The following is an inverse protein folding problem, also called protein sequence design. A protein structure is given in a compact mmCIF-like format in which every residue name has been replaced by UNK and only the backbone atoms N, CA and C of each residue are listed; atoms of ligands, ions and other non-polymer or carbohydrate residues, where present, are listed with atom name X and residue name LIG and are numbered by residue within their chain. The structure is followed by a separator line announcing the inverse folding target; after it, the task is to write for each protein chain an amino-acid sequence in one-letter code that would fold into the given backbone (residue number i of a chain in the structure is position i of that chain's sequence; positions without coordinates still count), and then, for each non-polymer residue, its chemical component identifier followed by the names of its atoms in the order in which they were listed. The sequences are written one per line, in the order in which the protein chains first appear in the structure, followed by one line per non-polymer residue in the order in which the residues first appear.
data_IF_572658220576
#
_entry.id   IF_572658220576
#
_cell.length_a   1.000
_cell.length_b   1.000
_cell.length_c   1.000
_cell.angle_alpha   90.00
_cell.angle_beta   90.00
_cell.angle_gamma   90.00
#
_symmetry.space_group_name_H-M   'P 1'
#
loop_
_entity.id
_entity.type
_entity.pdbx_description
1 polymer ?
#
# COMPACT_ATOMS: atom_id res chain seq x y z
N UNK A 1 -24.13 -41.27 24.75
CA UNK A 1 -23.58 -40.19 25.69
C UNK A 1 -21.76 -40.63 25.87
N UNK A 2 -21.56 -41.86 26.05
CA UNK A 2 -20.09 -42.54 25.67
C UNK A 2 -19.20 -41.72 24.27
N UNK A 3 -19.63 -41.83 23.52
CA UNK A 3 -18.80 -41.26 22.22
C UNK A 3 -18.78 -39.72 22.45
N UNK A 4 -19.76 -38.56 23.23
CA UNK A 4 -19.33 -37.56 23.47
C UNK A 4 -18.40 -37.09 24.71
N UNK A 5 -18.12 -38.08 25.81
CA UNK A 5 -17.47 -38.02 26.70
C UNK A 5 -16.36 -38.44 25.86
N UNK A 6 -16.01 -39.63 25.19
CA UNK A 6 -14.27 -39.71 24.87
C UNK A 6 -14.18 -39.12 23.57
N UNK A 7 -14.87 -37.97 23.08
CA UNK A 7 -13.97 -36.99 22.30
C UNK A 7 -14.00 -35.42 22.97
N UNK A 8 -14.64 -35.69 24.00
CA UNK A 8 -14.22 -34.52 25.00
C UNK A 8 -13.11 -34.84 25.74
N UNK A 9 -12.58 -36.10 25.71
CA UNK A 9 -11.30 -36.12 26.64
C UNK A 9 -10.17 -36.04 25.38
N UNK A 10 -10.88 -36.77 24.04
CA UNK A 10 -9.39 -36.04 23.13
C UNK A 10 -9.24 -34.87 22.99
N UNK A 11 -10.57 -34.22 22.97
CA UNK A 11 -9.99 -32.15 23.12
C UNK A 11 -8.83 -31.92 24.22
N UNK A 12 -9.30 -32.67 25.28
CA UNK A 12 -8.79 -32.21 26.15
C UNK A 12 -7.23 -32.60 26.37
N UNK A 13 -6.84 -33.69 25.57
CA UNK A 13 -5.58 -34.32 25.59
C UNK A 13 -4.99 -33.42 24.36
N UNK A 14 -5.65 -33.07 23.44
CA UNK A 14 -5.24 -32.43 21.88
C UNK A 14 -4.66 -30.58 22.52
N UNK A 15 -5.52 -30.67 23.45
CA UNK A 15 -5.22 -28.94 24.32
C UNK A 15 -3.90 -29.14 25.09
N UNK A 16 -4.03 -29.86 26.10
CA UNK A 16 -2.78 -30.13 26.74
C UNK A 16 -1.24 -30.60 25.70
N UNK A 17 -1.36 -31.23 24.36
CA UNK A 17 -0.18 -31.42 23.77
C UNK A 17 0.22 -30.26 22.94
N UNK A 18 -0.80 -29.70 22.69
CA UNK A 18 -1.05 -27.85 22.00
C UNK A 18 -0.53 -27.35 22.87
N UNK A 19 -0.88 -26.75 24.25
CA UNK A 19 0.15 -26.28 25.25
C UNK A 19 1.76 -26.18 25.06
N UNK A 20 1.92 -27.63 25.97
CA UNK A 20 3.39 -28.01 25.45
C UNK A 20 3.86 -27.94 24.24
N UNK A 21 3.53 -28.25 23.01
CA UNK A 21 4.05 -27.65 21.86
C UNK A 21 4.43 -25.96 21.91
N UNK A 22 3.54 -24.73 22.07
CA UNK A 22 3.67 -23.54 22.15
C UNK A 22 4.96 -23.15 23.07
N UNK A 23 4.67 -23.71 24.40
CA UNK A 23 5.43 -23.37 25.26
C UNK A 23 7.19 -23.78 25.22
N UNK A 24 7.20 -25.00 24.72
CA UNK A 24 8.32 -26.10 24.75
C UNK A 24 9.24 -25.69 23.34
N UNK A 25 8.49 -25.81 22.20
CA UNK A 25 9.09 -25.55 21.05
C UNK A 25 8.85 -24.21 20.10
N UNK A 26 8.17 -22.62 20.60
CA UNK A 26 7.56 -22.04 20.35
C UNK A 26 8.09 -20.90 21.60
N UNK A 27 9.48 -20.68 21.51
CA UNK A 27 9.48 -19.86 22.93
C UNK A 27 9.58 -18.32 22.59
N UNK A 28 8.78 -17.51 23.12
CA UNK A 28 8.67 -16.35 23.49
C UNK A 28 9.61 -15.47 22.57
N UNK A 29 9.17 -14.45 21.50
CA UNK A 29 10.45 -13.57 20.94
C UNK A 29 10.41 -12.36 21.95
N UNK A 30 11.89 -12.52 22.21
CA UNK A 30 11.96 -10.40 23.02
C UNK A 30 12.79 -10.12 22.25
N UNK A 31 13.27 -9.92 21.16
CA UNK A 31 13.42 -9.03 20.50
C UNK A 31 12.62 -7.92 20.16
N UNK A 32 13.30 -6.55 19.69
CA UNK A 32 12.71 -5.63 19.35
C UNK A 32 12.47 -5.87 17.88
N UNK A 33 10.98 -5.44 17.48
CA UNK A 33 10.82 -5.31 16.30
C UNK A 33 12.19 -4.49 15.11
N UNK A 34 12.14 -3.33 15.63
CA UNK A 34 12.89 -2.23 14.87
C UNK A 34 14.29 -2.89 14.54
N UNK A 35 14.84 -3.77 15.73
CA UNK A 35 16.08 -4.72 15.59
C UNK A 35 16.37 -5.81 14.21
N UNK A 36 15.13 -6.39 14.46
CA UNK A 36 14.49 -7.48 12.82
C UNK A 36 14.56 -7.09 12.15
N UNK A 37 13.80 -5.85 11.92
CA UNK A 37 13.55 -5.31 10.36
C UNK A 37 14.89 -5.39 9.09
N UNK A 38 15.77 -5.17 9.64
CA UNK A 38 17.25 -5.19 8.56
C UNK A 38 17.05 -6.73 8.05
N UNK A 39 17.11 -7.43 9.14
CA UNK A 39 16.86 -8.61 8.59
C UNK A 39 15.92 -9.34 7.94
N UNK A 40 14.73 -8.81 8.15
CA UNK A 40 13.83 -9.65 7.23
C UNK A 40 13.12 -8.59 5.56
N UNK A 41 13.31 -7.16 6.35
CA UNK A 41 12.64 -6.56 5.39
C UNK A 41 14.05 -5.27 4.53
N UNK A 42 15.13 -5.96 5.01
CA UNK A 42 16.57 -5.41 4.34
C UNK A 42 16.56 -4.03 5.14
N UNK A 43 16.33 -3.19 5.19
CA UNK A 43 16.37 -2.13 6.13
C UNK A 43 15.81 -1.66 7.49
N UNK A 44 16.10 -1.00 8.22
CA UNK A 44 15.38 -0.17 9.28
C UNK A 44 13.76 0.62 8.53
N UNK A 45 12.58 0.61 8.52
CA UNK A 45 11.98 1.64 7.68
C UNK A 45 11.33 2.06 9.14
N UNK A 46 11.05 3.08 8.99
CA UNK A 46 10.15 3.88 10.51
C UNK A 46 9.43 5.43 10.01
N UNK A 47 8.27 5.47 10.34
CA UNK A 47 7.23 6.67 9.95
C UNK A 47 6.48 6.68 11.11
N UNK A 48 7.70 7.88 12.19
CA UNK A 48 6.96 8.01 13.36
C UNK A 48 6.88 9.36 13.81
N UNK A 49 7.22 10.33 12.91
CA UNK A 49 6.36 11.81 13.08
C UNK A 49 6.47 12.24 11.51
N UNK A 50 5.37 13.25 11.65
CA UNK A 50 4.97 14.45 10.44
C UNK A 50 6.06 15.49 10.13
N UNK A 51 7.00 15.59 11.10
CA UNK A 51 7.91 17.32 10.74
C UNK A 51 9.02 16.46 11.15
N UNK A 52 9.62 15.01 11.28
CA UNK A 52 11.23 14.75 11.28
C UNK A 52 11.83 15.00 9.68
N UNK A 53 13.32 14.87 9.63
CA UNK A 53 13.86 14.62 8.52
C UNK A 53 13.71 13.67 7.50
N UNK A 54 12.72 14.05 6.62
CA UNK A 54 12.59 12.75 5.78
C UNK A 54 13.87 12.34 4.89
N UNK A 55 13.42 11.04 4.80
CA UNK A 55 14.44 9.99 4.20
C UNK A 55 14.03 9.08 3.26
N UNK A 56 13.15 8.50 3.17
CA UNK A 56 12.82 8.19 1.79
C UNK A 56 10.91 8.43 1.59
N UNK A 57 10.43 8.85 0.43
CA UNK A 57 9.43 8.87 0.12
C UNK A 57 8.93 8.20 -0.83
N UNK A 58 7.63 7.87 -0.99
CA UNK A 58 7.01 6.95 -2.32
C UNK A 58 6.28 8.15 -3.19
N UNK A 59 6.50 7.99 -4.62
CA UNK A 59 5.64 8.58 -5.65
C UNK A 59 5.44 7.69 -6.43
N UNK A 60 4.68 8.13 -7.13
CA UNK A 60 3.66 7.72 -8.67
C UNK A 60 3.97 8.51 -10.00
N UNK A 61 4.31 7.92 -11.04
CA UNK A 61 4.84 8.68 -12.20
C UNK A 61 3.76 8.76 -13.03
N UNK A 62 3.14 10.20 -13.59
CA UNK A 62 1.64 10.04 -14.23
C UNK A 62 2.13 9.48 -15.28
N UNK A 63 1.25 8.25 -15.90
CA UNK A 63 1.70 7.76 -17.04
C UNK A 63 0.07 7.71 -17.87
N UNK A 64 0.14 6.48 -18.70
CA UNK A 64 -0.74 6.62 -19.54
C UNK A 64 -2.45 6.23 -19.48
N UNK A 65 -2.49 6.29 -17.98
CA UNK A 65 -3.42 6.18 -17.17
C UNK A 65 -4.48 7.76 -17.42
N UNK A 66 -3.68 8.84 -17.82
CA UNK A 66 -3.94 10.29 -18.16
C UNK A 66 -4.30 9.73 -19.28
N UNK A 67 -4.21 9.56 -19.95
CA UNK A 67 -4.84 9.31 -21.56
C UNK A 67 -5.97 8.88 -22.10
N UNK A 68 -6.71 8.13 -20.82
CA UNK A 68 -8.01 7.72 -20.31
C UNK A 68 -8.94 9.00 -20.14
N UNK A 69 -8.67 9.81 -19.62
CA UNK A 69 -9.10 11.36 -19.26
C UNK A 69 -9.79 11.66 -20.54
N UNK A 70 -11.70 11.77 -20.37
CA UNK A 70 -12.09 12.33 -21.29
C UNK A 70 -12.83 10.94 -22.40
N UNK A 71 -12.03 9.92 -22.08
CA UNK A 71 -12.73 8.39 -22.62
C UNK A 71 -14.23 8.24 -21.88
N UNK A 72 -14.86 7.61 -21.65
CA UNK A 72 -15.95 6.88 -20.58
C UNK A 72 -15.12 5.91 -19.58
N UNK A 73 -15.83 6.23 -19.03
CA UNK A 73 -15.13 5.65 -17.31
C UNK A 73 -15.43 4.08 -17.48
N UNK A 74 -14.60 3.29 -16.96
CA UNK A 74 -14.89 1.96 -16.30
C UNK A 74 -15.91 1.76 -15.73
N UNK A 75 -16.05 2.42 -14.67
CA UNK A 75 -17.41 2.79 -13.72
C UNK A 75 -18.61 3.29 -14.17
N UNK A 76 -20.09 3.02 -14.18
CA UNK A 76 -21.47 3.64 -14.04
C UNK A 76 -21.06 5.07 -13.62
N UNK A 77 -21.72 5.60 -14.29
CA UNK A 77 -22.73 5.90 -15.45
C UNK A 77 -21.82 5.84 -16.96
N UNK A 78 -20.18 5.41 -17.09
CA UNK A 78 -19.72 5.30 -18.04
C UNK A 78 -19.28 7.03 -18.96
N UNK A 79 -19.46 7.96 -17.63
CA UNK A 79 -19.31 9.61 -18.50
C UNK A 79 -17.90 9.45 -19.16
N UNK A 80 -17.90 10.17 -20.35
CA UNK A 80 -16.67 10.90 -21.04
C UNK A 80 -16.02 12.24 -20.68
N UNK A 81 -16.80 12.87 -19.70
CA UNK A 81 -16.64 14.36 -19.45
C UNK A 81 -15.39 14.40 -18.70
N UNK A 82 -14.55 15.32 -18.58
CA UNK A 82 -13.48 15.34 -17.55
C UNK A 82 -13.87 15.33 -15.83
N UNK A 83 -14.73 16.02 -16.20
CA UNK A 83 -15.66 15.72 -14.54
C UNK A 83 -16.14 14.17 -14.11
N UNK A 84 -16.02 13.18 -14.98
CA UNK A 84 -16.32 12.31 -14.73
C UNK A 84 -15.08 11.58 -14.17
N UNK A 85 -13.97 11.94 -14.74
CA UNK A 85 -12.34 11.86 -14.01
C UNK A 85 -12.05 12.17 -13.00
N UNK A 86 -12.91 13.09 -12.27
CA UNK A 86 -12.36 14.57 -11.37
C UNK A 86 -11.42 15.67 -11.62
N UNK A 87 -11.43 15.49 -13.15
CA UNK A 87 -10.18 16.60 -13.37
C UNK A 87 -11.55 17.98 -13.95
N UNK A 88 -11.07 19.04 -13.34
CA UNK A 88 -11.71 20.38 -14.00
C UNK A 88 -11.36 20.87 -15.70
N UNK A 89 -10.24 20.84 -15.87
CA UNK A 89 -9.64 20.82 -17.02
C UNK A 89 -8.83 19.47 -17.76
N UNK A 90 -8.49 19.63 -19.20
CA UNK A 90 -7.85 18.08 -19.40
C UNK A 90 -6.28 18.71 -19.23
N UNK A 91 -6.11 17.15 -18.69
CA UNK A 91 -4.31 17.11 -18.23
C UNK A 91 -3.57 16.81 -19.08
N UNK A 92 -2.33 17.73 -18.85
CA UNK A 92 -1.07 17.48 -20.25
C UNK A 92 -0.25 16.70 -19.51
N UNK A 93 -0.47 15.08 -20.17
CA UNK A 93 1.20 14.37 -19.66
C UNK A 93 1.80 14.66 -19.22
N UNK A 94 2.69 15.76 -20.86
CA UNK A 94 3.73 15.92 -20.66
C UNK A 94 4.66 17.28 -19.48
N UNK A 95 3.06 18.07 -19.30
CA UNK A 95 3.32 18.52 -18.04
C UNK A 95 3.41 17.83 -17.06
N UNK A 96 2.15 17.03 -16.58
CA UNK A 96 2.34 16.90 -15.59
C UNK A 96 3.18 15.58 -14.85
N UNK A 97 4.29 14.45 -16.24
CA UNK A 97 5.42 14.34 -15.80
C UNK A 97 6.45 15.26 -15.61
N UNK A 98 6.84 16.48 -16.23
CA UNK A 98 7.86 17.19 -16.08
C UNK A 98 7.70 18.31 -14.53
N UNK A 99 7.07 18.27 -13.74
CA UNK A 99 5.80 18.70 -12.68
C UNK A 99 6.39 17.66 -11.83
N UNK A 100 6.26 16.18 -11.90
CA UNK A 100 6.69 15.21 -11.25
C UNK A 100 8.50 15.27 -11.12
N UNK A 101 9.22 15.15 -12.56
CA UNK A 101 10.10 15.02 -12.37
C UNK A 101 10.21 15.89 -11.55
N UNK A 102 10.43 17.13 -11.83
CA UNK A 102 11.05 18.50 -10.84
C UNK A 102 10.93 17.95 -9.59
N UNK A 103 9.54 17.82 -8.63
CA UNK A 103 9.50 17.33 -7.63
C UNK A 103 10.23 15.96 -7.34
N UNK A 104 10.69 15.02 -8.06
CA UNK A 104 11.64 13.94 -7.79
C UNK A 104 12.93 14.73 -7.48
N UNK A 105 13.28 15.71 -8.26
CA UNK A 105 14.77 16.66 -8.10
C UNK A 105 14.72 17.03 -6.80
N UNK A 106 14.07 17.76 -6.61
CA UNK A 106 13.71 18.36 -5.56
C UNK A 106 14.09 17.88 -4.37
N UNK A 107 13.48 16.64 -4.15
CA UNK A 107 13.84 15.74 -3.32
C UNK A 107 14.90 14.51 -2.92
N UNK A 108 15.54 14.64 -3.90
CA UNK A 108 17.21 13.86 -4.56
C UNK A 108 18.19 14.93 -3.59
N UNK A 109 17.65 16.55 -4.04
CA UNK A 109 18.54 17.47 -3.86
C UNK A 109 18.70 17.08 -1.98
N UNK A 110 18.07 17.41 -2.06
CA UNK A 110 17.95 17.59 -0.02
C UNK A 110 18.25 16.01 0.62
N UNK A 111 18.67 15.01 -0.60
CA UNK A 111 19.09 13.57 -0.24
C UNK A 111 18.09 12.08 0.61
N UNK A 112 16.95 12.69 -0.04
CA UNK A 112 15.87 11.92 0.13
C UNK A 112 15.78 10.79 -0.66
N UNK A 113 15.85 9.76 -0.41
CA UNK A 113 15.68 8.54 -1.30
C UNK A 113 14.13 8.89 -2.12
N UNK A 114 14.04 8.40 -3.12
CA UNK A 114 12.86 8.59 -4.09
C UNK A 114 12.81 7.07 -4.62
N UNK A 115 11.41 6.46 -3.90
CA UNK A 115 11.14 5.34 -4.63
C UNK A 115 9.81 5.40 -5.67
N UNK A 116 9.86 5.42 -7.11
CA UNK A 116 9.05 5.23 -7.63
C UNK A 116 7.50 3.78 -8.10
N UNK A 117 7.07 4.19 -7.81
CA UNK A 117 5.70 3.05 -7.25
C UNK A 117 5.20 2.53 -8.93
N UNK A 118 5.28 1.47 -8.42
CA UNK A 118 4.64 0.32 -10.61
C UNK A 118 3.97 0.79 -10.94
N UNK A 119 3.61 1.34 -12.37
CA UNK A 119 2.35 1.31 -12.88
C UNK A 119 0.65 0.90 -12.08
N UNK A 120 -0.56 0.67 -12.34
CA UNK A 120 -1.03 0.22 -11.97
C UNK A 120 -1.71 -1.17 -13.22
N UNK A 121 -1.90 -2.28 -12.96
CA UNK A 121 -1.71 -3.52 -14.17
C UNK A 121 -3.05 -3.42 -14.90
N UNK A 122 -3.88 -2.21 -14.90
CA UNK A 122 -5.05 -1.86 -15.23
C UNK A 122 -5.08 -1.81 -17.17
N UNK A 123 -5.93 -3.13 -17.65
CA UNK A 123 -5.89 -2.57 -19.29
C UNK A 123 -7.45 -2.59 -19.73
N UNK A 124 -8.14 -1.41 -19.96
CA UNK A 124 -7.33 0.66 -20.06
C UNK A 124 -6.79 0.64 -19.12
N UNK A 125 -5.60 1.70 -19.01
CA UNK A 125 -5.37 2.47 -17.32
C UNK A 125 -5.86 3.05 -17.00
N UNK A 126 -6.68 3.28 -16.04
CA UNK A 126 -7.48 4.61 -15.59
C UNK A 126 -7.55 4.57 -13.61
N UNK A 127 -6.41 4.74 -13.34
CA UNK A 127 -6.40 5.07 -11.91
C UNK A 127 -5.53 6.49 -11.84
N UNK A 128 -6.09 7.05 -12.44
CA UNK A 128 -5.14 8.65 -12.19
C UNK A 128 -5.10 9.24 -11.07
N UNK A 129 -5.56 8.93 -10.12
CA UNK A 129 -5.32 9.19 -8.65
C UNK A 129 -4.42 8.79 -7.98
N UNK A 130 -3.60 7.21 -8.70
CA UNK A 130 -2.53 6.93 -8.16
C UNK A 130 -1.44 7.90 -7.87
N UNK A 131 -1.19 9.26 -8.68
CA UNK A 131 -0.21 9.92 -8.27
C UNK A 131 -0.14 10.70 -6.33
N UNK A 132 -1.51 10.26 -6.21
CA UNK A 132 -1.63 10.40 -4.57
C UNK A 132 -1.62 9.44 -3.96
N UNK A 133 -0.35 9.35 -3.50
CA UNK A 133 0.45 8.11 -2.97
C UNK A 133 -0.24 7.92 -1.32
N UNK A 134 0.27 8.94 -0.72
CA UNK A 134 -0.84 8.84 0.41
C UNK A 134 -2.13 8.09 1.16
N UNK A 135 -3.10 8.65 -0.23
CA UNK A 135 -4.45 7.89 0.42
C UNK A 135 -4.67 6.39 0.18
N UNK A 136 -3.78 5.55 -0.78
CA UNK A 136 -4.02 4.47 -0.75
C UNK A 136 -3.37 3.44 0.31
N UNK A 137 -1.86 4.01 0.81
CA UNK A 137 -1.46 3.29 1.74
C UNK A 137 -0.69 4.64 3.11
N UNK A 138 -0.72 4.29 4.01
CA UNK A 138 -0.23 5.29 4.76
C UNK A 138 0.66 4.67 5.88
N UNK A 139 2.18 5.24 5.52
CA UNK A 139 3.15 5.03 6.85
C UNK A 139 3.11 4.71 7.91
N UNK A 140 2.93 3.67 8.64
CA UNK A 140 2.78 3.55 10.19
C UNK A 140 4.62 3.36 10.91
N UNK A 141 4.70 3.69 11.92
CA UNK A 141 5.93 3.26 12.82
C UNK A 141 6.72 2.38 12.45
N UNK A 142 6.41 1.35 12.38
CA UNK A 142 7.25 0.20 11.65
C UNK A 142 6.35 -0.82 10.96
N UNK A 143 6.11 -0.17 9.62
CA UNK A 143 4.79 -1.09 8.71
C UNK A 143 4.63 0.22 7.86
N UNK A 144 3.10 -0.29 6.97
CA UNK A 144 2.27 -0.08 6.18
C UNK A 144 1.27 -0.31 6.17
N UNK A 145 -0.09 1.03 6.33
CA UNK A 145 -1.53 0.64 6.25
C UNK A 145 -2.32 0.44 4.39
N UNK A 146 -2.08 -0.47 4.43
CA UNK A 146 -3.04 -0.42 3.08
C UNK A 146 -4.94 -0.33 3.13
N UNK A 147 -5.16 0.97 2.77
CA UNK A 147 -6.24 1.15 2.71
C UNK A 147 -7.11 0.86 1.83
N UNK A 148 -8.65 0.89 2.04
CA UNK A 148 -9.88 0.11 1.20
C UNK A 148 -10.33 1.73 0.47
N UNK A 149 -10.00 1.63 -1.12
CA UNK A 149 -10.77 3.30 -1.54
C UNK A 149 -12.05 3.22 -1.74
N UNK A 150 -12.54 4.17 -1.53
CA UNK A 150 -13.81 4.25 -1.21
C UNK A 150 -14.75 4.61 -2.40
N UNK A 151 -13.72 5.56 -3.58
CA UNK A 151 -14.26 6.20 -4.88
C UNK A 151 -13.83 5.13 -5.95
N UNK A 152 -14.95 4.90 -7.08
CA UNK A 152 -14.65 3.74 -8.10
C UNK A 152 -13.45 4.54 -8.87
N UNK A 153 -13.14 5.50 -9.16
CA UNK A 153 -11.58 6.07 -9.90
C UNK A 153 -10.36 5.66 -8.94
N UNK A 154 -10.61 5.22 -7.76
CA UNK A 154 -9.64 4.80 -7.18
C UNK A 154 -9.43 3.24 -6.80
N UNK A 155 -10.31 2.47 -7.00
CA UNK A 155 -10.45 0.81 -6.45
C UNK A 155 -9.56 0.28 -7.75
N UNK A 156 -8.64 -0.32 -7.26
CA UNK A 156 -7.24 -1.17 -7.55
C UNK A 156 -5.97 -0.98 -7.52
N UNK A 157 -5.90 0.44 -6.93
CA UNK A 157 -5.15 1.17 -6.46
C UNK A 157 -4.24 0.72 -5.32
N UNK A 158 -4.62 0.22 -4.53
CA UNK A 158 -4.24 -1.18 -3.86
C UNK A 158 -3.13 -1.92 -4.21
N UNK A 159 -3.67 -2.76 -5.45
CA UNK A 159 -2.50 -3.65 -6.30
C UNK A 159 -1.22 -3.47 -6.12
N UNK A 160 0.04 -2.50 -6.60
CA UNK A 160 0.78 -2.50 -6.79
C UNK A 160 1.53 -1.82 -5.62
N UNK A 161 0.76 -1.91 -4.42
CA UNK A 161 0.95 -0.89 -3.50
C UNK A 161 1.82 -1.98 -1.97
N UNK A 162 2.34 -3.19 -2.34
CA UNK A 162 3.04 -3.84 -1.66
C UNK A 162 4.25 -4.33 -1.90
#
# INVERSE_FOLDING_TARGET
MADIEKKTEQYKQSAQDLHDTYNRLHPQVLGEFEDEMSKYWGRKWKANTTIGKLKTVLLHRPGKEFLSVGKPTPWPPNESSWRAWRMMEKPDLNELVKHHETLVDAFKAEGVEVIIRKPDPWDPPYTVKSIYCDDVAHAAVYGHVILRMYDSIRKGEELPTY
#
